data_IF_003806655084
#
_entry.id   IF_003806655084
#
_cell.length_a   1.000
_cell.length_b   1.000
_cell.length_c   1.000
_cell.angle_alpha   90.00
_cell.angle_beta   90.00
_cell.angle_gamma   90.00
#
_symmetry.space_group_name_H-M   'P 1'
#
loop_
_entity.id
_entity.type
_entity.pdbx_description
1 polymer ?
#
# COMPACT_ATOMS: atom_id res chain seq x y z
N UNK A 1 -1.72 -15.32 8.84
CA UNK A 1 -2.04 -15.76 7.51
C UNK A 1 -0.99 -16.29 7.01
N UNK A 2 -1.39 -17.31 6.48
CA UNK A 2 0.22 -18.56 5.73
C UNK A 2 0.84 -17.82 4.38
N UNK A 3 1.90 -18.41 4.48
CA UNK A 3 2.48 -17.48 3.31
C UNK A 3 2.29 -17.79 2.04
N UNK A 4 1.87 -19.05 1.53
CA UNK A 4 1.25 -19.00 0.72
C UNK A 4 0.06 -18.19 0.09
N UNK A 5 -0.43 -17.40 0.86
CA UNK A 5 -1.74 -16.40 0.89
C UNK A 5 -1.14 -15.14 0.22
N UNK A 6 0.11 -14.90 0.53
CA UNK A 6 0.96 -13.55 -0.08
C UNK A 6 1.43 -13.85 -1.13
N UNK A 7 2.04 -14.79 -1.01
CA UNK A 7 2.70 -15.69 -2.80
C UNK A 7 1.48 -15.30 -3.47
N UNK A 8 0.81 -15.95 -3.57
CA UNK A 8 -0.53 -16.45 -4.52
C UNK A 8 -1.16 -14.53 -4.98
N UNK A 9 -1.93 -14.01 -4.03
CA UNK A 9 -2.07 -12.28 -4.02
C UNK A 9 -0.95 -11.65 -4.66
N UNK A 10 -0.04 -11.59 -5.05
CA UNK A 10 1.76 -11.35 -5.38
C UNK A 10 1.23 -11.70 -7.06
N UNK A 11 0.89 -13.43 -7.14
CA UNK A 11 0.58 -13.80 -8.77
C UNK A 11 -0.40 -13.28 -9.19
N UNK A 12 -1.85 -13.23 -8.21
CA UNK A 12 -2.72 -12.59 -9.02
C UNK A 12 -2.26 -11.24 -9.41
N UNK A 13 -1.91 -10.50 -8.48
CA UNK A 13 -1.46 -8.87 -8.89
C UNK A 13 -0.79 -8.64 -9.90
N UNK A 14 0.08 -9.36 -10.36
CA UNK A 14 0.97 -9.57 -11.97
C UNK A 14 0.07 -10.03 -12.85
N UNK A 15 -0.68 -10.74 -12.35
CA UNK A 15 -1.62 -12.04 -13.77
C UNK A 15 -2.51 -10.71 -14.16
N UNK A 16 -3.30 -9.35 -13.44
CA UNK A 16 -4.31 -8.70 -13.62
C UNK A 16 -3.24 -7.02 -14.24
N UNK A 17 -2.03 -7.35 -14.80
CA UNK A 17 -1.47 -6.58 -15.16
C UNK A 17 -1.40 -6.82 -16.83
N UNK A 18 -1.94 -5.57 -17.86
CA UNK A 18 -1.99 -5.83 -19.23
C UNK A 18 -0.96 -6.32 -20.10
N UNK A 19 -0.79 -7.03 -20.66
CA UNK A 19 0.24 -8.02 -21.42
C UNK A 19 1.44 -6.71 -21.92
N UNK A 20 0.87 -5.43 -22.37
CA UNK A 20 1.95 -4.69 -22.29
C UNK A 20 3.28 -4.11 -21.61
N UNK A 21 2.39 -4.54 -20.03
CA UNK A 21 2.87 -3.68 -18.95
C UNK A 21 4.59 -3.97 -18.45
N UNK A 22 5.13 -3.51 -18.27
CA UNK A 22 6.46 -3.32 -18.13
C UNK A 22 6.90 -3.82 -17.14
N UNK A 23 8.64 -4.48 -16.73
CA UNK A 23 8.83 -5.04 -15.59
C UNK A 23 8.90 -3.96 -14.28
N UNK A 24 9.01 -2.46 -14.16
CA UNK A 24 9.08 -1.73 -13.79
C UNK A 24 7.58 -1.55 -13.19
N UNK A 25 6.22 -1.53 -14.07
CA UNK A 25 5.27 -1.18 -13.19
C UNK A 25 4.91 -2.80 -12.70
N UNK A 26 5.23 -3.84 -13.33
CA UNK A 26 5.10 -5.18 -11.95
C UNK A 26 5.35 -5.13 -10.79
N UNK A 27 6.86 -4.67 -10.77
CA UNK A 27 7.48 -3.83 -9.22
C UNK A 27 6.93 -2.99 -8.49
N UNK A 28 6.03 -2.11 -9.18
CA UNK A 28 5.51 -1.22 -8.72
C UNK A 28 4.13 -1.14 -8.08
N UNK A 29 3.58 -2.18 -8.65
CA UNK A 29 2.51 -3.21 -8.13
C UNK A 29 2.87 -4.21 -7.35
N UNK A 30 3.57 -4.86 -7.02
CA UNK A 30 4.31 -5.82 -6.27
C UNK A 30 4.38 -4.80 -4.83
N UNK A 31 5.25 -3.82 -4.84
CA UNK A 31 5.14 -2.41 -4.10
C UNK A 31 4.35 -1.98 -3.11
N UNK A 32 3.49 -1.49 -4.40
CA UNK A 32 2.21 -1.05 -3.55
C UNK A 32 1.50 -2.37 -2.90
N UNK A 33 1.31 -3.30 -3.33
CA UNK A 33 0.57 -4.54 -2.25
C UNK A 33 0.91 -4.83 -1.42
N UNK A 34 2.44 -4.87 -1.34
CA UNK A 34 3.19 -4.81 -0.04
C UNK A 34 2.87 -3.90 0.95
N UNK A 35 3.19 -2.29 0.92
CA UNK A 35 2.56 -1.28 1.41
C UNK A 35 1.29 -1.31 1.63
N UNK A 36 0.09 -2.24 1.15
CA UNK A 36 -1.18 -1.84 1.76
C UNK A 36 -0.78 -2.96 2.83
N UNK A 37 -0.10 -4.43 2.74
CA UNK A 37 -0.61 -5.33 4.08
C UNK A 37 0.20 -4.86 5.24
N UNK A 38 1.49 -3.55 4.83
CA UNK A 38 2.09 -3.51 6.02
C UNK A 38 1.12 -2.40 6.43
N UNK A 39 0.12 -1.36 5.84
CA UNK A 39 -0.66 -0.57 6.35
C UNK A 39 -1.68 -1.59 7.09
N UNK A 40 -1.91 -2.32 7.10
CA UNK A 40 -3.19 -3.08 7.67
C UNK A 40 -2.58 -3.55 8.60
N UNK A 41 -1.89 -4.17 8.96
CA UNK A 41 -0.67 -4.64 10.28
C UNK A 41 -0.68 -3.26 11.05
N UNK A 42 -0.14 -2.28 10.69
CA UNK A 42 0.07 -1.02 11.55
C UNK A 42 -1.06 -0.54 11.75
N UNK A 43 -2.18 -0.78 11.29
CA UNK A 43 -3.64 -0.15 11.86
C UNK A 43 -4.48 -1.15 12.96
N UNK A 44 -4.17 -2.59 12.66
CA UNK A 44 -4.35 -3.58 13.91
C UNK A 44 -3.92 -3.51 14.96
N UNK A 45 -2.22 -3.17 14.58
CA UNK A 45 -1.60 -2.71 16.08
C UNK A 45 -2.19 -1.98 16.91
N UNK A 46 -2.49 -0.71 16.20
CA UNK A 46 -2.86 0.40 16.76
C UNK A 46 -1.66 1.54 16.10
N UNK A 47 -1.21 1.62 15.23
CA UNK A 47 0.16 2.29 14.52
C UNK A 47 -0.50 3.04 14.30
N UNK A 48 -1.39 4.22 14.66
CA UNK A 48 -2.20 5.09 13.80
C UNK A 48 -1.69 6.40 14.48
N UNK A 49 -2.47 7.55 13.43
CA UNK A 49 -2.10 9.18 13.91
C UNK A 49 -3.90 9.13 13.92
N UNK A 50 -3.84 10.44 14.73
CA UNK A 50 -5.09 11.23 14.47
C UNK A 50 -5.49 12.08 12.88
N UNK A 51 -6.59 12.67 12.58
CA UNK A 51 -6.88 13.00 11.88
C UNK A 51 -6.00 14.54 11.96
N UNK A 52 -5.76 15.60 12.78
CA UNK A 52 -5.02 16.27 13.27
C UNK A 52 -3.66 16.30 12.72
N UNK A 53 -2.76 14.89 13.15
CA UNK A 53 -1.46 14.90 12.59
C UNK A 53 -1.45 14.70 11.45
N UNK A 54 -2.37 13.64 10.29
CA UNK A 54 -2.43 13.69 8.94
C UNK A 54 -1.87 14.75 8.40
N UNK A 55 -2.87 15.70 9.10
CA UNK A 55 -2.96 16.83 8.30
C UNK A 55 -1.93 17.23 8.52
N UNK A 56 -0.90 17.74 9.50
CA UNK A 56 -0.15 18.50 9.51
C UNK A 56 1.28 17.51 8.66
N UNK A 57 1.10 16.11 8.47
CA UNK A 57 1.91 15.75 7.65
C UNK A 57 2.01 15.41 6.04
N UNK A 58 0.88 15.63 6.19
CA UNK A 58 0.35 15.57 4.27
C UNK A 58 0.02 16.55 4.07
N UNK A 59 -0.54 17.66 4.43
CA UNK A 59 -1.34 18.89 3.95
C UNK A 59 0.14 19.50 3.53
N UNK A 60 -0.71 20.15 2.71
CA UNK A 60 0.95 21.83 1.83
C UNK A 60 0.26 22.14 2.82
N UNK A 61 1.16 23.51 3.31
CA UNK A 61 1.56 24.44 4.38
C UNK A 61 0.31 25.30 4.09
N UNK A 62 -0.51 25.54 4.48
CA UNK A 62 -1.58 26.74 4.72
C UNK A 62 -2.90 26.22 4.10
N UNK A 63 -3.73 24.93 4.67
CA UNK A 63 -5.06 24.74 4.95
C UNK A 63 -5.23 24.75 6.10
N UNK A 64 -5.71 25.92 6.38
CA UNK A 64 -6.38 26.15 7.77
C UNK A 64 -8.28 26.28 7.38
N UNK A 65 -8.72 25.14 8.06
CA UNK A 65 -9.86 24.96 8.67
C UNK A 65 -10.15 26.43 9.29
#
# INVERSE_FOLDING_TARGET
>A
MSADNEKQRALEAIQALPDSATLEEAIERLCFLAKIEEGLRQSEAGHVISHDEVVKRCGRPGYHA
#
